data_IF_497549721928
#
_entry.id   IF_497549721928
#
_cell.length_a   1.000
_cell.length_b   1.000
_cell.length_c   1.000
_cell.angle_alpha   90.00
_cell.angle_beta   90.00
_cell.angle_gamma   90.00
#
_symmetry.space_group_name_H-M   'P 1'
#
loop_
_entity.id
_entity.type
_entity.pdbx_description
1 polymer ?
#
# COMPACT_ATOMS: atom_id res chain seq x y z
N UNK A 1 4.37 14.74 -3.72
CA UNK A 1 4.48 13.66 -3.68
C UNK A 1 3.80 12.17 -3.95
N UNK A 2 3.60 11.49 -4.86
CA UNK A 2 2.66 10.98 -5.04
C UNK A 2 2.65 9.16 -4.49
N UNK A 3 2.28 8.37 -4.29
CA UNK A 3 2.36 7.15 -3.63
C UNK A 3 1.92 6.16 -3.77
N UNK A 4 2.47 4.99 -3.74
CA UNK A 4 1.59 3.80 -3.86
C UNK A 4 1.53 2.81 -2.28
N UNK A 5 0.85 2.59 -1.27
CA UNK A 5 0.86 1.61 -0.49
C UNK A 5 -0.13 0.55 -0.02
N UNK A 6 0.23 -0.03 0.86
CA UNK A 6 -0.60 -1.38 0.98
C UNK A 6 -0.93 -1.45 2.34
N UNK A 7 -1.80 -2.13 2.48
CA UNK A 7 -2.59 -1.74 3.65
C UNK A 7 -3.12 -3.00 3.87
N UNK A 8 -3.13 -3.60 5.25
CA UNK A 8 -3.74 -5.29 5.83
C UNK A 8 -4.52 -5.10 6.93
N UNK A 9 -6.17 -5.64 6.75
CA UNK A 9 -6.62 -5.76 7.62
C UNK A 9 -6.34 -6.71 8.78
N UNK A 10 -6.67 -6.16 9.84
CA UNK A 10 -5.97 -6.82 11.38
C UNK A 10 -7.23 -7.29 11.36
N UNK A 11 -8.59 -7.55 10.47
CA UNK A 11 -9.67 -8.60 11.33
C UNK A 11 -9.71 -9.95 10.51
N UNK A 12 -9.33 -9.61 8.88
CA UNK A 12 -9.55 -10.48 8.14
C UNK A 12 -7.87 -11.04 7.41
N UNK A 13 -8.09 -11.46 6.28
CA UNK A 13 -7.41 -11.86 5.50
C UNK A 13 -7.11 -10.44 4.09
N UNK A 14 -8.02 -9.50 4.46
CA UNK A 14 -7.84 -8.57 2.85
C UNK A 14 -6.49 -7.76 3.05
N UNK A 15 -6.08 -7.37 1.84
CA UNK A 15 -5.68 -6.15 2.37
C UNK A 15 -5.90 -5.60 0.88
N UNK A 16 -4.81 -3.96 0.60
CA UNK A 16 -5.77 -2.69 -0.29
C UNK A 16 -4.36 -2.28 -0.58
N UNK A 17 -4.50 -2.14 -2.00
CA UNK A 17 -3.56 -1.41 -2.65
C UNK A 17 -4.07 -0.39 -2.86
N UNK A 18 -3.35 1.15 -2.81
CA UNK A 18 -4.00 2.32 -3.28
C UNK A 18 -2.82 3.37 -3.44
N UNK A 19 -3.49 4.33 -4.12
CA UNK A 19 -2.75 5.35 -4.79
C UNK A 19 -3.17 6.50 -3.87
N UNK A 20 -2.43 7.37 -3.33
CA UNK A 20 -3.07 8.67 -2.77
C UNK A 20 -1.75 9.11 -3.08
N UNK A 21 -2.01 10.91 -2.95
CA UNK A 21 -1.32 12.26 -3.35
C UNK A 21 -1.28 12.72 -1.40
N UNK A 22 -1.66 11.87 -0.82
CA UNK A 22 -1.60 12.43 0.78
C UNK A 22 -0.20 11.50 1.42
N UNK A 23 -0.02 12.07 2.61
CA UNK A 23 0.87 10.61 2.94
C UNK A 23 0.53 9.51 3.26
N UNK A 24 1.00 8.54 3.13
CA UNK A 24 0.04 7.08 3.20
C UNK A 24 -0.53 6.85 5.11
N UNK A 25 0.21 7.32 5.85
CA UNK A 25 -0.65 7.41 6.98
C UNK A 25 -1.99 8.06 7.25
N UNK A 26 -1.74 9.47 6.38
CA UNK A 26 -2.95 9.90 6.32
C UNK A 26 -4.42 9.04 5.84
N UNK A 27 -3.94 8.94 4.71
CA UNK A 27 -4.95 7.60 3.87
C UNK A 27 -5.18 6.27 5.25
N UNK A 28 -4.56 6.22 5.73
CA UNK A 28 -4.98 4.87 6.73
C UNK A 28 -5.79 5.34 7.31
N UNK A 29 -5.59 6.52 8.30
CA UNK A 29 -6.62 7.31 9.08
C UNK A 29 -8.15 7.04 8.75
N UNK A 30 -8.14 8.07 7.29
CA UNK A 30 -9.53 7.56 6.40
C UNK A 30 -10.18 6.42 6.64
N UNK A 31 -9.34 5.19 6.03
CA UNK A 31 -10.08 4.20 5.60
C UNK A 31 -10.05 3.51 6.46
N UNK A 32 -9.38 4.27 8.37
CA UNK A 32 -10.09 3.55 9.07
C UNK A 32 -11.34 4.09 9.56
N UNK A 33 -11.26 5.22 9.62
CA UNK A 33 -12.71 5.74 9.64
C UNK A 33 -14.11 5.75 8.98
N UNK A 34 -13.54 4.78 7.93
CA UNK A 34 -14.46 4.33 7.27
C UNK A 34 -15.01 5.32 5.81
N UNK A 35 -13.96 6.10 5.67
CA UNK A 35 -14.40 6.91 4.57
C UNK A 35 -14.34 6.67 2.95
N UNK A 36 -14.01 5.17 3.38
CA UNK A 36 -13.73 4.36 1.98
C UNK A 36 -14.93 3.32 2.10
N UNK A 37 -15.68 2.77 1.33
CA UNK A 37 -16.52 2.53 1.60
C UNK A 37 -16.12 0.97 1.33
N UNK A 38 -15.15 0.61 0.37
CA UNK A 38 -14.67 -0.75 0.04
C UNK A 38 -14.30 -1.23 1.18
N UNK A 39 -13.46 -0.43 1.90
CA UNK A 39 -12.81 -1.14 2.88
C UNK A 39 -13.58 -0.92 4.19
N UNK A 40 -14.25 -0.32 4.26
CA UNK A 40 -15.01 -0.32 6.09
C UNK A 40 -15.22 -1.97 6.50
N UNK A 41 -15.34 -2.45 5.39
CA UNK A 41 -15.92 -3.53 6.12
C UNK A 41 -15.22 -4.34 6.68
N UNK A 42 -13.46 -4.14 6.61
CA UNK A 42 -12.60 -4.56 6.60
C UNK A 42 -11.92 -4.19 8.01
N UNK A 43 -12.15 -2.46 8.37
CA UNK A 43 -11.14 -2.65 9.17
C UNK A 43 -11.39 -2.95 10.27
N UNK A 44 -10.21 -2.36 11.00
CA UNK A 44 -9.27 -1.61 11.39
C UNK A 44 -7.80 -2.11 10.15
N UNK A 45 -7.30 -1.28 9.61
CA UNK A 45 -5.75 -1.65 8.82
C UNK A 45 -4.87 -1.14 9.42
N UNK A 46 -3.70 -1.82 8.87
CA UNK A 46 -2.52 -1.47 9.17
C UNK A 46 -1.30 -0.92 8.25
N UNK A 47 -0.99 0.10 7.88
CA UNK A 47 0.50 0.25 6.33
C UNK A 47 1.11 -1.03 6.82
N UNK A 48 1.27 -1.40 5.36
CA UNK A 48 2.37 -2.54 5.35
C UNK A 48 3.50 -1.84 5.05
N UNK A 49 3.27 -0.99 4.08
CA UNK A 49 4.02 -0.60 3.08
C UNK A 49 3.87 0.19 2.28
N UNK A 50 4.87 1.46 2.07
CA UNK A 50 4.32 1.88 1.03
C UNK A 50 5.86 2.87 -0.21
N UNK A 51 5.38 3.12 -1.31
CA UNK A 51 6.62 3.42 -2.26
C UNK A 51 6.01 4.92 -2.28
N UNK A 52 7.02 5.75 -2.88
CA UNK A 52 6.90 7.28 -3.22
C UNK A 52 7.47 7.41 -4.60
N UNK A 53 7.09 8.75 -5.39
CA UNK A 53 7.06 8.55 -6.82
C UNK A 53 6.65 9.92 -6.89
N UNK A 54 7.89 10.29 -7.43
CA UNK A 54 7.87 11.87 -8.08
C UNK A 54 7.12 12.30 -9.42
N UNK A 55 6.60 11.19 -9.70
CA UNK A 55 5.44 11.19 -11.33
C UNK A 55 4.47 10.59 -10.78
N UNK A 56 2.93 10.95 -11.30
CA UNK A 56 2.18 10.77 -11.09
C UNK A 56 1.85 9.13 -11.79
N UNK A 57 2.06 9.23 -13.12
CA UNK A 57 1.90 8.33 -14.36
C UNK A 57 2.48 7.03 -13.61
N UNK A 58 3.48 7.57 -12.84
CA UNK A 58 4.22 6.24 -12.53
C UNK A 58 3.86 5.53 -11.17
N UNK A 59 3.33 6.31 -10.69
CA UNK A 59 1.86 5.55 -9.15
C UNK A 59 0.90 4.79 -9.86
N UNK A 60 0.45 5.82 -11.33
CA UNK A 60 -0.82 4.62 -11.02
C UNK A 60 -0.07 3.70 -11.99
N UNK A 61 0.53 3.61 -12.67
CA UNK A 61 1.16 2.34 -13.30
C UNK A 61 1.55 1.39 -12.25
N UNK A 62 2.13 1.68 -11.14
CA UNK A 62 2.80 0.80 -10.17
C UNK A 62 1.08 0.14 -9.34
N UNK A 63 0.26 1.30 -9.09
CA UNK A 63 -0.64 1.04 -8.41
C UNK A 63 -1.65 -0.31 -9.49
N UNK A 64 -1.74 -0.14 -10.81
CA UNK A 64 -2.29 -1.12 -11.28
C UNK A 64 -1.09 -2.61 -11.53
N UNK A 65 0.10 -2.25 -11.28
CA UNK A 65 0.98 -3.30 -11.31
C UNK A 65 0.60 -4.16 -10.38
N UNK A 66 0.22 -3.87 -9.35
CA UNK A 66 -0.13 -4.68 -7.91
C UNK A 66 -1.46 -5.52 -7.75
N UNK A 67 -2.45 -4.82 -8.80
CA UNK A 67 -3.13 -5.35 -8.61
C UNK A 67 -3.72 -6.51 -9.85
N UNK A 68 -2.51 -6.52 -11.06
CA UNK A 68 -2.55 -7.41 -12.01
C UNK A 68 -1.81 -8.53 -11.04
N UNK A 69 -2.10 -9.66 -12.22
CA UNK A 69 -1.26 -10.98 -11.60
C UNK A 69 0.10 -11.12 -11.05
N UNK A 70 0.78 -10.70 -11.98
CA UNK A 70 1.95 -10.62 -11.35
C UNK A 70 2.43 -9.39 -9.95
N UNK A 71 1.81 -8.94 -9.96
CA UNK A 71 1.82 -7.79 -8.89
C UNK A 71 1.61 -8.05 -7.67
N UNK A 72 0.36 -9.15 -7.75
CA UNK A 72 -0.16 -9.94 -6.65
C UNK A 72 0.95 -10.31 -6.13
N UNK A 73 1.78 -11.65 -7.18
CA UNK A 73 2.96 -12.12 -6.52
C UNK A 73 3.66 -11.55 -5.73
N UNK A 74 3.86 -10.47 -5.86
CA UNK A 74 4.95 -9.38 -5.02
C UNK A 74 4.34 -8.84 -4.00
N UNK A 75 3.17 -8.60 -4.23
CA UNK A 75 2.47 -7.83 -3.04
C UNK A 75 1.85 -9.24 -2.10
N UNK A 76 2.09 -10.24 -2.39
CA UNK A 76 1.93 -11.51 -1.46
C UNK A 76 3.34 -11.74 -0.71
N UNK A 77 4.67 -11.78 -1.45
CA UNK A 77 5.65 -11.90 -0.73
C UNK A 77 5.64 -10.03 0.44
N UNK A 78 5.73 -8.89 0.02
CA UNK A 78 5.62 -7.97 0.94
C UNK A 78 4.83 -8.33 2.11
N UNK A 79 3.79 -8.86 1.57
CA UNK A 79 2.52 -8.49 2.92
C UNK A 79 3.63 -9.89 4.05
N UNK A 80 3.73 -11.09 3.40
CA UNK A 80 4.20 -12.41 4.34
C UNK A 80 5.66 -11.59 4.58
N UNK A 81 6.68 -10.71 4.09
CA UNK A 81 7.69 -10.35 5.04
C UNK A 81 7.61 -8.98 5.94
N UNK A 82 6.55 -8.10 5.95
CA UNK A 82 6.35 -7.11 6.23
C UNK A 82 5.11 -7.42 7.52
N UNK A 83 4.40 -8.33 7.54
CA UNK A 83 3.34 -8.52 8.13
C UNK A 83 3.78 -9.31 8.94
N UNK A 84 5.13 -10.07 9.47
CA UNK A 84 5.27 -10.58 10.09
C UNK A 84 5.82 -10.37 11.48
N UNK A 85 4.90 -9.51 12.08
CA UNK A 85 5.57 -8.61 13.16
C UNK A 85 6.55 -7.56 12.89
N UNK A 86 6.41 -7.07 11.25
CA UNK A 86 7.37 -5.85 11.69
C UNK A 86 6.08 -4.79 11.62
N UNK A 87 5.94 -4.54 12.69
CA UNK A 87 4.88 -3.05 12.89
C UNK A 87 4.94 -2.09 12.44
N UNK A 88 5.92 -1.63 11.69
CA UNK A 88 5.62 -0.22 11.05
C UNK A 88 5.89 -0.40 9.61
N UNK A 89 5.19 0.54 9.01
CA UNK A 89 5.70 1.01 7.83
C UNK A 89 6.55 1.11 7.25
N UNK A 90 7.53 0.67 6.14
CA UNK A 90 8.47 1.00 5.35
C UNK A 90 7.90 1.81 4.41
N UNK A 91 8.70 3.17 3.82
CA UNK A 91 8.82 3.91 2.32
C UNK A 91 9.64 3.14 1.88
N UNK A 92 9.86 2.55 0.70
CA UNK A 92 10.41 2.31 0.07
C UNK A 92 10.42 3.36 -1.07
N UNK A 93 11.41 3.74 -1.05
CA UNK A 93 11.20 4.72 -2.41
C UNK A 93 11.61 3.71 -3.86
N UNK A 94 10.38 4.24 -4.43
CA UNK A 94 10.52 3.09 -5.53
C UNK A 94 10.69 4.19 -6.78
N UNK A 95 11.18 5.16 -6.46
CA UNK A 95 11.74 6.08 -7.07
C UNK A 95 13.45 5.68 -7.63
N UNK A 96 13.64 4.66 -5.84
CA UNK A 96 14.87 4.18 -6.49
C UNK A 96 14.81 3.46 -7.38
N UNK A 97 14.00 3.69 -7.69
CA UNK A 97 13.86 2.57 -9.33
C UNK A 97 14.74 2.92 -9.54
N UNK A 98 14.91 3.24 -8.98
CA UNK A 98 15.63 3.60 -8.33
C UNK A 98 16.13 2.87 -7.96
N UNK A 99 15.92 2.09 -8.21
CA UNK A 99 16.12 2.22 -7.71
C UNK A 99 16.07 0.93 -7.36
N UNK A 100 16.01 0.28 -7.47
CA UNK A 100 15.74 0.07 -7.85
C UNK A 100 16.13 -0.29 -7.62
N UNK A 101 16.05 -0.23 -8.07
CA UNK A 101 15.51 -0.37 -8.19
C UNK A 101 15.54 -0.55 -7.97
#
# INVERSE_FOLDING_TARGET
>A
MYYVYILKSLVTDKSYVGYTEKLPEDRLKEHNNGSNQWTSGYKPFTLIYYETFVCKTDALKRERFYKSGQGKKLKTIILKYYXRGVASAKGXSASGRQLEX
#
